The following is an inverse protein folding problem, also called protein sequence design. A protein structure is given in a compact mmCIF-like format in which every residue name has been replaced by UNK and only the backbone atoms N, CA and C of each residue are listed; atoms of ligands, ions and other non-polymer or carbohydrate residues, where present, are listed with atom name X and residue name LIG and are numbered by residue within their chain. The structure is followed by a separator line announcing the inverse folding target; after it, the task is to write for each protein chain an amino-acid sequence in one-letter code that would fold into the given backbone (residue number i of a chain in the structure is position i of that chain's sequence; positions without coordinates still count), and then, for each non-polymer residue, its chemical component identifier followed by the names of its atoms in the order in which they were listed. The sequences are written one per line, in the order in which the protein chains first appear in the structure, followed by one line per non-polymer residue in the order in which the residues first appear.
data_IF_169268680767
#
_entry.id   IF_169268680767
#
_cell.length_a   1.000
_cell.length_b   1.000
_cell.length_c   1.000
_cell.angle_alpha   90.00
_cell.angle_beta   90.00
_cell.angle_gamma   90.00
#
_symmetry.space_group_name_H-M   'P 1'
#
loop_
_entity.id
_entity.type
_entity.pdbx_description
1 polymer ?
#
# COMPACT_ATOMS: atom_id res chain seq x y z
N UNK A 1 3.87 -49.95 34.31
CA UNK A 1 4.84 -49.47 34.23
C UNK A 1 5.68 -48.28 33.80
N UNK A 2 6.02 -47.96 34.62
CA UNK A 2 6.49 -46.52 35.38
C UNK A 2 7.81 -46.04 34.83
N UNK A 3 8.10 -45.28 34.05
CA UNK A 3 9.00 -44.23 33.50
C UNK A 3 8.70 -42.84 33.28
N UNK A 4 8.77 -42.15 34.89
CA UNK A 4 8.96 -40.86 35.02
C UNK A 4 10.80 -40.52 34.17
N UNK A 5 10.98 -39.13 34.01
CA UNK A 5 12.41 -38.81 34.12
C UNK A 5 11.99 -36.78 33.94
N UNK A 6 12.22 -36.69 34.77
CA UNK A 6 12.52 -35.14 35.17
C UNK A 6 14.24 -34.65 35.13
N UNK A 7 14.61 -34.00 34.04
CA UNK A 7 15.72 -32.97 34.28
C UNK A 7 15.68 -31.94 33.44
N UNK A 8 15.84 -30.50 34.08
CA UNK A 8 16.50 -30.19 35.44
C UNK A 8 17.47 -28.40 34.45
N UNK A 9 17.46 -27.72 34.73
CA UNK A 9 18.04 -26.08 35.20
C UNK A 9 17.55 -25.23 34.03
N UNK A 10 16.70 -24.25 34.28
CA UNK A 10 17.07 -22.98 35.33
C UNK A 10 18.56 -22.20 34.88
N UNK A 11 17.90 -21.23 34.13
CA UNK A 11 18.71 -19.95 33.60
C UNK A 11 18.25 -19.18 33.62
N UNK A 12 18.03 -18.33 34.76
CA UNK A 12 17.65 -16.71 35.18
C UNK A 12 18.83 -16.11 34.69
N UNK A 13 18.78 -15.08 33.64
CA UNK A 13 19.37 -13.98 33.79
C UNK A 13 18.68 -13.09 34.24
N UNK A 14 19.18 -12.32 35.32
CA UNK A 14 19.16 -11.05 35.69
C UNK A 14 19.89 -10.02 34.61
N UNK A 15 19.25 -9.11 33.74
CA UNK A 15 20.11 -8.00 33.32
C UNK A 15 19.65 -6.97 34.25
N UNK A 16 20.57 -6.68 35.24
CA UNK A 16 20.48 -4.70 35.65
C UNK A 16 21.75 -4.39 35.05
N UNK A 17 21.25 -3.03 34.78
CA UNK A 17 21.97 -1.77 34.33
C UNK A 17 21.60 -1.51 32.96
N UNK A 18 21.61 0.00 32.82
CA UNK A 18 21.70 1.07 33.09
C UNK A 18 20.81 2.15 32.97
N UNK A 19 20.43 3.11 33.46
CA UNK A 19 20.64 4.91 33.50
C UNK A 19 18.96 5.22 32.52
N UNK A 20 18.17 5.82 32.95
CA UNK A 20 17.69 6.81 32.90
C UNK A 20 18.46 8.00 32.21
N UNK A 21 17.89 8.51 31.25
CA UNK A 21 18.47 9.99 30.24
C UNK A 21 16.90 10.18 30.19
N UNK A 22 16.38 10.90 31.64
CA UNK A 22 15.19 11.71 31.34
C UNK A 22 15.30 13.33 30.64
N UNK A 23 15.35 13.49 29.66
CA UNK A 23 15.50 14.81 29.04
C UNK A 23 13.79 15.49 29.28
N UNK A 24 14.32 16.55 30.25
CA UNK A 24 12.68 17.38 30.38
C UNK A 24 12.61 17.78 28.93
N UNK A 25 11.02 17.69 27.81
CA UNK A 25 10.34 18.24 27.30
C UNK A 25 9.89 19.14 27.88
N UNK A 26 10.13 20.32 27.38
CA UNK A 26 9.34 21.55 28.16
C UNK A 26 8.29 21.86 27.24
N UNK A 27 6.98 21.64 28.22
CA UNK A 27 5.59 22.12 27.80
C UNK A 27 5.21 23.35 27.37
N UNK A 28 5.35 23.51 25.91
CA UNK A 28 5.15 24.38 25.20
C UNK A 28 3.72 24.98 25.34
N UNK A 29 3.04 25.08 26.21
CA UNK A 29 1.65 25.89 25.96
C UNK A 29 1.41 26.84 25.55
N UNK A 30 0.29 26.38 24.13
CA UNK A 30 0.30 27.54 22.41
C UNK A 30 -0.41 28.96 23.36
N UNK A 31 -0.06 29.71 23.63
CA UNK A 31 -0.46 31.15 24.29
C UNK A 31 -0.88 31.61 22.95
N UNK A 32 -2.15 32.26 22.40
CA UNK A 32 -1.94 33.02 21.86
C UNK A 32 -2.58 34.43 22.14
N UNK A 33 -1.42 35.35 21.61
CA UNK A 33 -2.10 36.32 22.34
C UNK A 33 -1.57 37.76 21.00
N UNK A 34 -2.48 37.89 20.63
CA UNK A 34 -2.58 39.21 19.66
C UNK A 34 -2.29 40.43 20.92
N UNK A 35 -1.83 41.25 20.08
CA UNK A 35 -2.07 42.90 19.94
C UNK A 35 -1.47 43.22 21.38
N UNK A 36 -0.44 43.98 21.44
CA UNK A 36 0.13 45.45 22.02
C UNK A 36 1.49 45.37 21.79
N UNK A 37 1.34 46.62 21.21
CA UNK A 37 3.11 47.37 20.76
C UNK A 37 3.96 47.47 21.62
N UNK A 38 5.09 46.65 21.53
CA UNK A 38 6.46 46.80 22.34
C UNK A 38 7.16 46.65 21.50
N UNK A 39 7.95 47.65 21.22
CA UNK A 39 9.78 47.91 20.55
C UNK A 39 10.16 46.83 21.17
N UNK A 40 10.55 45.20 20.35
CA UNK A 40 11.30 44.85 21.08
C UNK A 40 12.82 45.13 20.84
N UNK A 41 13.51 46.16 21.61
CA UNK A 41 15.32 45.87 21.02
C UNK A 41 15.25 44.19 21.14
N UNK A 42 15.88 43.84 19.85
CA UNK A 42 16.68 42.77 19.89
C UNK A 42 17.94 43.06 19.89
N UNK A 43 18.48 43.03 20.99
CA UNK A 43 19.58 43.39 21.65
C UNK A 43 20.34 42.28 21.55
N UNK A 44 21.28 42.07 20.13
CA UNK A 44 22.07 41.29 19.41
C UNK A 44 23.10 41.61 18.20
N UNK A 45 23.87 42.84 18.67
CA UNK A 45 24.51 43.12 18.02
C UNK A 45 25.28 42.45 16.96
N UNK A 46 25.44 41.26 16.32
CA UNK A 46 26.20 40.62 15.89
C UNK A 46 26.81 41.10 14.46
N UNK A 47 28.01 40.81 14.31
CA UNK A 47 28.78 41.25 13.30
C UNK A 47 28.80 40.38 11.81
N UNK A 48 28.10 40.89 10.54
CA UNK A 48 27.81 40.40 9.63
C UNK A 48 29.29 39.50 9.24
N UNK A 49 29.07 38.26 9.22
CA UNK A 49 29.67 37.82 8.32
C UNK A 49 29.47 36.73 7.31
N UNK A 50 29.20 37.07 5.78
CA UNK A 50 28.62 36.26 4.67
C UNK A 50 26.78 36.76 4.84
N UNK A 51 26.50 35.43 5.14
CA UNK A 51 25.15 34.75 4.98
C UNK A 51 25.19 34.69 6.42
N UNK A 52 25.92 34.46 7.63
CA UNK A 52 25.88 34.41 8.73
C UNK A 52 25.64 35.62 9.48
N UNK A 53 25.29 35.65 10.69
CA UNK A 53 25.51 36.87 11.44
C UNK A 53 26.40 36.71 12.90
N UNK A 54 27.64 36.52 13.17
CA UNK A 54 28.17 35.95 14.37
C UNK A 54 27.95 36.58 15.56
N UNK A 55 27.17 36.02 16.51
CA UNK A 55 26.67 36.44 17.71
C UNK A 55 27.37 36.38 18.68
N UNK A 56 27.59 36.70 20.07
CA UNK A 56 28.13 37.03 20.95
C UNK A 56 29.44 38.15 21.38
N UNK A 57 30.31 37.26 20.91
CA UNK A 57 32.07 38.35 21.23
C UNK A 57 32.71 37.78 19.70
N UNK A 58 31.89 36.82 19.15
CA UNK A 58 32.76 36.40 17.83
C UNK A 58 33.09 37.03 16.98
N UNK A 59 34.10 36.24 16.40
CA UNK A 59 35.30 37.42 14.83
C UNK A 59 34.72 36.88 13.52
N UNK A 60 34.29 37.72 12.75
CA UNK A 60 34.03 37.11 11.62
C UNK A 60 35.73 36.68 10.91
N UNK A 61 35.41 35.31 10.59
CA UNK A 61 36.69 34.88 10.17
C UNK A 61 37.18 34.62 8.46
N UNK A 62 36.02 34.78 8.00
CA UNK A 62 35.81 34.32 6.69
C UNK A 62 34.82 34.60 6.29
N UNK A 63 34.63 35.92 5.59
CA UNK A 63 33.33 36.58 5.16
C UNK A 63 32.40 35.59 4.20
N UNK A 64 33.25 34.97 3.00
CA UNK A 64 33.37 33.99 1.96
C UNK A 64 32.34 32.82 2.36
N UNK A 65 32.78 32.76 3.55
CA UNK A 65 32.10 31.68 4.18
C UNK A 65 31.05 31.37 5.40
N UNK A 66 30.89 32.48 5.29
CA UNK A 66 30.19 32.68 6.82
C UNK A 66 30.81 32.04 7.94
N UNK A 67 32.55 32.18 8.19
CA UNK A 67 32.54 31.45 9.09
C UNK A 67 32.65 32.64 10.61
N UNK A 68 32.27 32.76 11.51
CA UNK A 68 32.85 33.00 13.00
C UNK A 68 33.53 31.86 13.77
N UNK A 69 34.39 32.79 14.25
CA UNK A 69 34.88 31.93 15.66
C UNK A 69 35.11 32.97 17.27
N UNK A 70 35.15 32.07 17.88
CA UNK A 70 35.84 32.77 19.42
C UNK A 70 36.47 33.74 19.69
N UNK A 71 36.91 34.40 19.94
CA UNK A 71 38.30 35.76 19.61
C UNK A 71 39.54 35.42 20.05
N UNK A 72 39.64 34.20 20.81
CA UNK A 72 40.37 33.47 21.46
C UNK A 72 41.11 32.33 20.97
N UNK A 73 40.25 32.07 19.07
CA UNK A 73 40.43 30.77 18.57
C UNK A 73 41.20 31.54 17.04
N UNK A 74 42.46 31.02 17.21
CA UNK A 74 42.81 31.39 15.55
C UNK A 74 41.88 30.86 14.31
N UNK A 75 41.71 31.85 13.45
CA UNK A 75 40.84 31.11 11.99
C UNK A 75 41.41 30.77 11.80
N UNK A 76 40.69 29.23 11.00
CA UNK A 76 41.10 28.29 10.47
C UNK A 76 40.88 28.35 8.99
N UNK A 77 42.53 28.29 9.12
CA UNK A 77 42.86 28.09 7.20
C UNK A 77 41.90 27.15 6.42
N UNK A 78 40.47 27.29 6.20
CA UNK A 78 39.99 26.40 5.72
C UNK A 78 39.55 27.18 4.22
N UNK A 79 40.20 26.63 3.30
CA UNK A 79 39.89 26.17 1.79
C UNK A 79 38.19 26.05 1.47
N UNK A 80 37.41 27.72 1.31
CA UNK A 80 35.70 27.24 1.48
C UNK A 80 35.38 26.67 0.33
N UNK A 81 34.64 25.91 0.06
CA UNK A 81 33.51 24.86 -1.04
C UNK A 81 32.46 26.19 -0.83
N UNK A 82 31.98 27.42 -2.05
CA UNK A 82 30.73 28.55 -1.92
C UNK A 82 29.92 27.02 -2.53
N UNK A 83 28.47 27.32 -1.83
CA UNK A 83 28.05 26.33 -2.39
C UNK A 83 26.73 27.12 -2.41
N UNK A 84 25.80 26.76 -3.51
CA UNK A 84 23.98 27.08 -3.84
C UNK A 84 23.66 26.21 -3.77
N UNK A 85 22.61 25.82 -2.63
CA UNK A 85 21.86 24.64 -2.32
C UNK A 85 23.01 23.36 -3.11
N UNK A 86 22.74 22.64 -3.22
CA UNK A 86 23.43 21.29 -3.62
C UNK A 86 24.70 21.33 -4.15
N UNK A 87 24.29 22.58 -4.84
CA UNK A 87 25.71 23.17 -6.56
C UNK A 87 27.09 23.71 -6.06
N UNK A 88 28.62 22.96 -6.05
CA UNK A 88 29.43 23.37 -5.47
C UNK A 88 29.89 24.83 -6.94
N UNK A 89 29.94 25.66 -6.47
CA UNK A 89 29.97 26.87 -7.42
C UNK A 89 32.17 26.94 -7.50
N UNK A 90 32.60 27.51 -8.54
CA UNK A 90 33.57 28.05 -9.05
C UNK A 90 34.15 29.13 -8.75
N UNK A 91 35.75 28.91 -8.00
CA UNK A 91 36.21 29.57 -7.11
C UNK A 91 36.26 31.48 -7.80
N UNK A 92 35.72 31.89 -6.78
CA UNK A 92 35.40 33.29 -7.36
C UNK A 92 33.76 33.79 -7.46
N UNK A 93 32.72 32.56 -7.02
CA UNK A 93 31.47 32.91 -7.07
C UNK A 93 31.32 33.39 -5.85
N UNK A 94 30.39 34.81 -5.47
CA UNK A 94 30.17 35.33 -4.16
C UNK A 94 28.64 35.60 -3.46
N UNK A 95 27.70 35.15 -4.07
CA UNK A 95 26.71 35.09 -4.03
C UNK A 95 25.85 34.28 -4.84
N UNK A 96 24.87 33.28 -4.48
CA UNK A 96 23.78 33.00 -4.82
C UNK A 96 22.91 33.39 -5.49
N UNK A 97 22.23 33.26 -6.89
CA UNK A 97 20.95 33.78 -7.48
C UNK A 97 19.71 32.54 -7.33
N UNK A 98 18.58 32.99 -7.20
CA UNK A 98 17.30 32.40 -7.25
C UNK A 98 16.93 32.13 -8.70
N UNK A 99 16.60 30.56 -9.37
CA UNK A 99 16.32 30.36 -10.05
C UNK A 99 14.95 30.27 -10.16
N UNK A 100 14.38 29.79 -11.24
CA UNK A 100 12.86 29.82 -11.12
C UNK A 100 11.61 28.67 -10.16
N UNK A 101 12.24 28.08 -9.81
CA UNK A 101 11.47 26.89 -9.08
C UNK A 101 12.27 26.81 -7.08
N UNK A 102 12.82 27.79 -7.53
CA UNK A 102 13.53 28.66 -5.54
C UNK A 102 14.73 27.22 -6.01
N UNK A 103 15.38 27.03 -7.20
CA UNK A 103 16.48 26.36 -6.96
C UNK A 103 17.82 27.66 -6.86
N UNK A 104 18.69 27.38 -6.00
CA UNK A 104 19.44 28.23 -5.94
C UNK A 104 20.72 28.11 -6.81
N UNK A 105 21.41 28.95 -7.34
CA UNK A 105 22.44 28.66 -8.84
C UNK A 105 23.73 29.63 -8.36
N UNK A 106 24.51 28.61 -8.85
CA UNK A 106 26.28 29.66 -8.70
C UNK A 106 26.26 31.29 -9.58
N UNK A 107 26.13 32.40 -8.97
CA UNK A 107 26.68 33.99 -9.34
C UNK A 107 27.74 33.76 -10.52
N UNK A 108 27.68 34.46 -11.46
CA UNK A 108 29.09 34.25 -12.55
C UNK A 108 30.28 35.21 -11.65
N UNK A 109 31.17 35.37 -12.76
CA UNK A 109 32.60 35.99 -11.44
C UNK A 109 31.90 37.71 -11.21
N UNK A 110 32.23 37.71 -10.17
CA UNK A 110 31.68 39.15 -10.28
C UNK A 110 30.05 39.80 -9.34
N UNK A 111 29.70 38.16 -8.84
CA UNK A 111 28.24 38.04 -8.33
C UNK A 111 27.29 38.74 -9.44
N UNK A 112 27.44 38.77 -10.90
CA UNK A 112 26.00 38.44 -11.26
C UNK A 112 25.71 37.76 -11.65
N UNK A 113 23.97 37.24 -11.22
CA UNK A 113 23.09 36.30 -11.96
C UNK A 113 23.25 36.36 -13.58
N UNK A 114 23.45 35.24 -14.37
CA UNK A 114 23.03 34.92 -15.75
C UNK A 114 21.46 35.19 -16.03
N UNK A 115 21.07 35.62 -17.10
CA UNK A 115 19.68 35.77 -17.49
C UNK A 115 19.17 34.34 -17.62
N UNK A 116 18.76 34.51 -16.43
CA UNK A 116 17.37 33.22 -16.09
C UNK A 116 15.94 33.24 -17.02
N UNK A 117 16.40 32.83 -18.17
CA UNK A 117 14.82 33.06 -18.90
C UNK A 117 14.33 31.24 -18.37
N UNK A 118 13.28 32.14 -17.11
CA UNK A 118 12.14 30.99 -16.86
C UNK A 118 10.99 31.15 -17.72
N UNK A 119 10.58 29.34 -17.71
CA UNK A 119 9.33 29.63 -18.54
C UNK A 119 8.63 30.32 -17.94
N UNK A 120 7.33 31.52 -18.81
CA UNK A 120 6.86 32.45 -18.15
C UNK A 120 6.00 31.48 -17.43
N UNK A 121 5.29 31.84 -16.42
CA UNK A 121 4.35 31.36 -14.91
C UNK A 121 3.65 31.24 -15.71
N UNK A 122 3.51 29.91 -16.11
CA UNK A 122 1.86 29.74 -16.88
C UNK A 122 0.37 30.80 -16.17
N UNK A 123 -0.73 30.74 -16.94
CA UNK A 123 -1.10 31.75 -17.13
C UNK A 123 -3.03 32.10 -15.99
N UNK A 124 -2.14 31.19 -14.75
CA UNK A 124 -2.95 30.97 -13.48
C UNK A 124 -4.15 32.19 -12.66
N UNK A 125 -3.48 33.61 -13.13
CA UNK A 125 -4.33 35.14 -12.28
C UNK A 125 -4.69 35.61 -13.68
N UNK A 126 -4.92 35.07 -14.66
CA UNK A 126 -5.13 35.34 -16.26
C UNK A 126 -4.10 37.07 -16.39
N UNK A 127 -3.11 37.20 -16.19
CA UNK A 127 -2.79 38.85 -16.29
C UNK A 127 -1.60 37.92 -17.15
N UNK A 128 -1.14 37.52 -17.60
CA UNK A 128 -0.40 36.58 -19.09
C UNK A 128 -0.98 36.84 -19.87
N UNK A 129 -2.30 36.66 -20.65
CA UNK A 129 -3.10 36.00 -21.03
C UNK A 129 -3.49 37.86 -22.00
N UNK A 130 -3.39 37.74 -23.04
CA UNK A 130 -4.06 38.61 -24.56
C UNK A 130 -5.68 39.56 -23.73
N UNK A 131 -5.85 40.46 -24.15
CA UNK A 131 -7.18 41.31 -23.35
C UNK A 131 -8.32 40.51 -23.85
N UNK A 132 -8.66 39.28 -25.06
CA UNK A 132 -9.75 38.60 -25.47
C UNK A 132 -9.47 37.46 -25.37
N UNK A 133 -8.37 36.97 -24.30
CA UNK A 133 -8.06 35.39 -24.30
C UNK A 133 -8.17 35.49 -22.02
N UNK A 134 -9.07 34.21 -22.38
CA UNK A 134 -8.68 33.53 -20.73
C UNK A 134 -7.73 32.49 -20.43
N UNK A 135 -7.47 32.42 -19.08
CA UNK A 135 -6.45 31.42 -18.72
C UNK A 135 -7.22 30.28 -18.63
N UNK A 136 -6.61 28.67 -19.52
CA UNK A 136 -7.18 26.98 -18.92
C UNK A 136 -6.44 26.58 -18.53
N UNK A 137 -7.21 25.77 -17.71
CA UNK A 137 -5.63 24.77 -16.81
C UNK A 137 -5.64 24.07 -17.79
N UNK A 138 -4.21 23.63 -18.51
CA UNK A 138 -3.95 22.75 -19.19
C UNK A 138 -3.83 21.15 -18.22
N UNK A 139 -3.08 20.12 -18.61
CA UNK A 139 -3.00 18.77 -17.98
C UNK A 139 -1.31 18.82 -17.57
N UNK A 140 -1.35 18.12 -16.50
CA UNK A 140 0.15 17.91 -15.53
C UNK A 140 0.15 19.39 -14.76
N UNK A 141 -0.69 20.22 -14.43
CA UNK A 141 -0.13 21.49 -13.64
C UNK A 141 -0.22 22.79 -14.67
N UNK A 142 0.07 22.51 -16.02
CA UNK A 142 0.69 23.59 -17.16
C UNK A 142 -0.84 24.87 -16.76
N UNK A 143 -0.60 25.91 -17.91
CA UNK A 143 -1.91 26.70 -18.13
C UNK A 143 -1.51 27.15 -19.48
N UNK A 144 -2.83 27.14 -19.87
CA UNK A 144 -2.33 28.18 -21.38
C UNK A 144 -3.69 29.68 -21.40
N UNK A 145 -3.36 30.30 -22.42
CA UNK A 145 -4.22 31.47 -23.15
C UNK A 145 -5.18 30.75 -24.13
N UNK A 146 -6.25 30.50 -23.76
CA UNK A 146 -7.43 30.54 -24.83
C UNK A 146 -8.58 31.57 -25.36
N UNK A 147 -9.41 31.48 -26.60
CA UNK A 147 -10.18 32.41 -26.42
C UNK A 147 -11.12 32.90 -25.64
N UNK A 148 -11.72 33.72 -24.76
CA UNK A 148 -12.58 34.11 -23.98
C UNK A 148 -13.87 33.71 -24.15
N UNK A 149 -14.07 34.11 -25.96
CA UNK A 149 -15.57 33.85 -26.35
C UNK A 149 -15.61 32.38 -26.88
N UNK A 150 -14.77 31.35 -26.68
CA UNK A 150 -14.79 29.82 -26.96
C UNK A 150 -14.69 28.53 -25.85
N UNK A 151 -14.05 30.00 -24.97
CA UNK A 151 -13.94 29.01 -23.42
C UNK A 151 -12.96 28.30 -23.80
N UNK A 152 -12.71 27.45 -22.57
CA UNK A 152 -11.50 26.50 -22.36
C UNK A 152 -11.54 25.20 -23.53
N UNK A 153 -11.09 24.80 -24.60
CA UNK A 153 -11.33 23.46 -25.31
C UNK A 153 -11.07 22.63 -23.79
N UNK A 154 -12.30 21.88 -24.10
CA UNK A 154 -12.06 20.07 -23.44
C UNK A 154 -10.42 19.63 -23.81
N UNK A 155 -9.89 19.75 -23.03
CA UNK A 155 -8.56 18.68 -22.75
C UNK A 155 -8.77 17.63 -22.80
N UNK A 156 -8.11 16.34 -23.54
CA UNK A 156 -8.11 15.01 -23.49
C UNK A 156 -7.13 14.29 -23.02
N UNK A 157 -6.91 15.08 -21.71
CA UNK A 157 -5.79 14.56 -20.97
C UNK A 157 -5.63 13.15 -21.04
N UNK A 158 -4.20 12.82 -21.34
CA UNK A 158 -3.56 11.33 -21.35
C UNK A 158 -4.50 10.34 -19.61
N UNK A 159 -5.06 9.53 -19.25
CA UNK A 159 -5.67 9.12 -18.45
C UNK A 159 -4.28 8.49 -17.23
N UNK A 160 -3.07 8.03 -17.34
CA UNK A 160 -2.77 7.36 -17.08
C UNK A 160 -1.75 8.55 -16.21
N UNK A 161 -1.81 8.74 -15.00
CA UNK A 161 -1.03 9.34 -14.08
C UNK A 161 0.32 8.50 -13.51
N UNK A 162 1.27 8.55 -13.20
CA UNK A 162 2.45 7.42 -12.52
C UNK A 162 2.43 7.41 -11.22
N UNK A 163 2.42 9.16 -10.90
CA UNK A 163 2.47 9.81 -9.22
C UNK A 163 1.22 10.61 -9.00
N UNK A 164 1.44 11.06 -7.73
CA UNK A 164 0.56 11.83 -7.69
C UNK A 164 0.83 13.42 -7.93
N UNK A 165 2.60 13.49 -8.07
CA UNK A 165 3.15 14.83 -9.06
C UNK A 165 2.47 15.14 -10.42
N UNK A 166 1.83 14.18 -10.96
CA UNK A 166 0.78 14.02 -12.31
C UNK A 166 0.12 14.97 -11.94
N UNK A 167 -0.51 14.45 -11.01
CA UNK A 167 -2.04 15.21 -10.96
C UNK A 167 -2.36 16.62 -10.52
N UNK A 168 -0.93 17.35 -9.95
CA UNK A 168 -1.06 19.06 -9.48
C UNK A 168 -1.42 18.72 -7.93
N UNK A 169 -1.29 20.14 -7.62
CA UNK A 169 -1.03 19.97 -6.04
C UNK A 169 -3.08 19.97 -5.38
N UNK A 170 -3.34 19.18 -6.08
CA UNK A 170 -5.28 19.07 -5.17
C UNK A 170 -5.85 17.88 -5.91
N UNK A 171 -5.20 16.77 -6.23
CA UNK A 171 -5.43 15.52 -7.13
C UNK A 171 -4.17 14.28 -6.55
N UNK A 172 -4.93 13.19 -6.66
CA UNK A 172 -3.90 12.12 -6.11
C UNK A 172 -4.18 11.08 -7.20
N UNK A 173 -3.20 10.51 -7.87
CA UNK A 173 -3.01 9.56 -8.62
C UNK A 173 -4.00 8.46 -8.13
N UNK A 174 -4.81 7.99 -9.01
CA UNK A 174 -6.01 6.67 -8.50
C UNK A 174 -5.54 5.63 -9.41
N UNK A 175 -5.45 4.55 -9.17
CA UNK A 175 -5.63 3.19 -9.86
C UNK A 175 -7.44 3.22 -10.53
N UNK A 176 -7.50 2.84 -11.91
CA UNK A 176 -8.94 2.72 -11.99
C UNK A 176 -9.40 0.89 -12.22
N UNK A 177 -8.50 0.06 -11.35
CA UNK A 177 -8.18 -1.34 -11.48
C UNK A 177 -8.33 -2.03 -12.57
N UNK A 178 -8.43 -1.90 -13.97
CA UNK A 178 -8.11 -2.17 -14.67
C UNK A 178 -6.83 -1.94 -15.34
N UNK A 179 -5.50 -1.36 -14.65
CA UNK A 179 -4.71 -1.37 -15.08
C UNK A 179 -4.23 0.01 -15.47
N UNK A 180 -5.51 0.82 -15.93
CA UNK A 180 -5.07 1.87 -15.66
C UNK A 180 -5.11 2.93 -14.33
N UNK A 181 -4.22 4.31 -14.42
CA UNK A 181 -4.64 5.12 -13.27
C UNK A 181 -5.42 6.79 -14.02
N UNK A 182 -5.55 7.20 -13.16
CA UNK A 182 -6.29 8.66 -13.66
C UNK A 182 -6.52 9.81 -11.83
N UNK A 183 -6.06 10.47 -11.99
CA UNK A 183 -5.97 11.81 -11.15
C UNK A 183 -7.79 12.11 -10.31
N UNK A 184 -7.64 12.07 -9.29
CA UNK A 184 -8.76 12.46 -8.03
C UNK A 184 -9.00 13.34 -7.37
N UNK A 185 -9.27 14.23 -7.42
CA UNK A 185 -9.69 15.19 -6.51
C UNK A 185 -10.01 15.01 -5.01
N UNK A 186 -10.58 13.74 -5.28
CA UNK A 186 -11.19 12.84 -3.90
C UNK A 186 -10.31 11.87 -3.66
N UNK A 187 -10.94 11.25 -2.40
CA UNK A 187 -9.65 9.68 -1.88
C UNK A 187 -10.31 8.40 -3.28
N UNK A 188 -9.47 8.16 -3.30
CA UNK A 188 -9.33 7.03 -4.42
C UNK A 188 -10.21 5.67 -3.84
N UNK A 189 -10.95 5.64 -5.10
CA UNK A 189 -12.04 4.20 -4.74
C UNK A 189 -10.94 3.66 -4.46
N UNK A 190 -11.22 2.34 -3.55
CA UNK A 190 -10.47 1.14 -2.74
C UNK A 190 -10.91 0.16 -4.42
N UNK A 191 -9.91 -0.26 -5.04
CA UNK A 191 -10.63 -1.58 -6.53
C UNK A 191 -11.24 -2.46 -5.53
N UNK A 192 -11.84 -3.04 -5.92
CA UNK A 192 -12.35 -4.48 -5.21
C UNK A 192 -11.44 -5.56 -5.91
N UNK A 193 -10.55 -6.15 -4.50
CA UNK A 193 -9.58 -7.00 -4.89
C UNK A 193 -10.21 -7.72 -6.25
N UNK A 194 -9.55 -8.67 -7.02
CA UNK A 194 -10.07 -9.63 -8.25
C UNK A 194 -10.11 -11.21 -7.55
N UNK A 195 -9.65 -11.29 -6.24
CA UNK A 195 -9.96 -12.52 -5.10
C UNK A 195 -9.64 -11.84 -3.65
N UNK A 196 -11.00 -11.08 -3.25
CA UNK A 196 -11.42 -10.98 -1.96
C UNK A 196 -11.54 -11.76 -0.88
N UNK A 197 -11.29 -13.18 -1.08
CA UNK A 197 -11.21 -14.40 -0.09
C UNK A 197 -9.52 -14.87 0.07
N UNK A 198 -8.63 -14.29 -1.37
CA UNK A 198 -7.09 -14.55 -0.48
C UNK A 198 -6.71 -14.22 0.73
N UNK A 199 -5.73 -14.51 1.10
CA UNK A 199 -4.98 -13.77 2.24
C UNK A 199 -4.60 -12.66 2.16
N UNK A 200 -5.09 -11.68 2.85
CA UNK A 200 -4.35 -10.33 2.83
C UNK A 200 -2.59 -10.47 3.04
N UNK A 201 -2.20 -10.06 2.32
CA UNK A 201 -0.61 -9.39 2.76
C UNK A 201 -0.18 -8.46 3.45
N UNK A 202 -0.36 -8.42 4.89
CA UNK A 202 -0.30 -7.31 5.20
C UNK A 202 -0.06 -7.53 6.70
N UNK A 203 1.45 -7.55 7.34
CA UNK A 203 1.63 -7.95 8.60
C UNK A 203 2.21 -6.41 9.94
N UNK A 204 1.52 -6.50 10.56
CA UNK A 204 2.13 -5.87 11.81
C UNK A 204 3.81 -6.03 11.72
N UNK A 205 4.50 -4.69 12.07
CA UNK A 205 5.85 -4.47 12.49
C UNK A 205 6.28 -3.77 13.63
N UNK A 206 7.25 -4.08 14.46
CA UNK A 206 7.80 -3.45 15.06
C UNK A 206 6.82 -4.03 16.59
N UNK A 207 7.41 -3.40 17.69
CA UNK A 207 7.20 -3.98 19.41
C UNK A 207 6.01 -3.20 19.78
N UNK A 208 5.23 -2.57 18.99
CA UNK A 208 4.61 -1.38 19.78
C UNK A 208 2.88 -2.59 19.77
N UNK A 209 2.22 -2.73 20.64
CA UNK A 209 1.06 -2.83 21.00
C UNK A 209 -0.38 -2.49 20.05
N UNK A 210 0.16 -1.17 19.24
CA UNK A 210 -1.04 -0.97 18.94
C UNK A 210 -2.16 -1.30 17.32
N UNK A 211 -2.73 -1.32 17.86
CA UNK A 211 -4.02 -2.18 16.77
C UNK A 211 -4.16 -1.33 15.17
N UNK A 212 -3.91 -1.64 14.55
CA UNK A 212 -3.32 -1.59 13.48
C UNK A 212 -4.94 -1.45 12.51
N UNK A 213 -5.70 -2.67 12.65
CA UNK A 213 -6.49 -2.90 11.72
C UNK A 213 -7.18 -4.48 12.14
N UNK A 214 -7.75 -4.63 11.32
CA UNK A 214 -7.46 -6.10 11.24
C UNK A 214 -7.64 -6.61 9.64
N UNK A 215 -7.03 -8.09 9.32
CA UNK A 215 -6.97 -8.60 8.28
C UNK A 215 -7.40 -10.15 7.92
N UNK A 216 -7.79 -10.33 6.73
CA UNK A 216 -8.07 -11.92 6.32
C UNK A 216 -6.98 -12.35 5.80
N UNK A 217 -6.82 -13.77 7.02
CA UNK A 217 -5.57 -14.50 6.88
C UNK A 217 -6.12 -15.39 5.46
N UNK A 218 -7.45 -15.61 4.70
CA UNK A 218 -7.47 -16.76 4.16
C UNK A 218 -8.88 -17.55 4.53
N UNK A 219 -8.82 -17.88 6.26
CA UNK A 219 -9.47 -18.37 6.90
C UNK A 219 -10.55 -17.83 7.86
N UNK A 220 -9.35 -17.01 8.38
CA UNK A 220 -10.61 -15.51 9.29
C UNK A 220 -10.16 -14.39 9.78
N UNK A 221 -10.84 -13.37 10.18
CA UNK A 221 -10.36 -12.03 10.57
C UNK A 221 -9.44 -12.48 11.61
N UNK A 222 -8.45 -11.83 11.28
CA UNK A 222 -7.66 -11.75 12.82
C UNK A 222 -7.08 -10.22 13.03
N UNK A 223 -7.00 -9.72 14.02
CA UNK A 223 -6.89 -8.18 14.42
C UNK A 223 -5.18 -8.00 14.17
N UNK A 224 -4.59 -6.94 13.69
CA UNK A 224 -3.35 -6.79 13.16
C UNK A 224 -3.04 -5.62 14.20
N UNK A 225 -1.60 -6.02 15.12
CA UNK A 225 -0.76 -5.29 15.96
C UNK A 225 0.79 -4.68 15.69
N UNK A 226 1.28 -3.51 15.38
CA UNK A 226 2.64 -3.19 15.43
C UNK A 226 2.75 -1.73 15.55
N UNK A 227 3.97 -1.18 15.43
CA UNK A 227 4.18 0.16 15.34
C UNK A 227 3.79 0.72 13.60
N UNK A 228 3.40 -0.31 12.75
CA UNK A 228 3.21 -0.06 11.20
C UNK A 228 3.15 -0.84 10.83
N UNK A 229 2.33 -1.36 9.14
CA UNK A 229 2.32 -2.17 8.68
C UNK A 229 2.90 -2.55 7.36
N UNK A 230 3.39 -3.64 7.03
CA UNK A 230 4.31 -3.99 6.05
C UNK A 230 3.46 -5.43 5.03
N UNK A 231 3.31 -4.85 3.76
CA UNK A 231 2.62 -5.48 2.77
C UNK A 231 1.74 -4.74 2.10
N UNK A 232 1.52 -5.65 0.64
CA UNK A 232 0.48 -4.76 -0.39
C UNK A 232 -1.13 -4.75 0.17
N UNK A 233 -1.30 -4.95 1.12
CA UNK A 233 -2.11 -4.81 1.62
C UNK A 233 -3.00 -3.68 3.01
N UNK A 234 -1.16 -3.58 3.40
CA UNK A 234 -1.68 -2.48 4.49
C UNK A 234 -2.46 -1.20 4.14
N UNK A 235 -3.00 -0.58 2.98
CA UNK A 235 -3.75 0.28 2.74
C UNK A 235 -5.60 -0.58 2.50
N UNK A 236 -5.71 -1.43 2.72
CA UNK A 236 -6.80 -2.15 2.78
C UNK A 236 -7.34 -2.91 4.28
N UNK A 237 -6.55 -2.43 4.98
CA UNK A 237 -7.00 -2.91 6.20
C UNK A 237 -8.47 -2.84 6.47
N UNK A 238 -9.15 -3.57 7.19
CA UNK A 238 -10.20 -3.33 7.94
C UNK A 238 -10.46 -2.86 9.44
N UNK A 239 -11.00 -1.48 9.62
CA UNK A 239 -11.01 -0.63 10.92
C UNK A 239 -11.15 -1.77 12.57
N UNK A 240 -11.98 -3.30 11.90
CA UNK A 240 -12.53 -3.95 12.69
C UNK A 240 -12.42 -4.98 12.58
N UNK A 241 -12.56 -6.36 13.37
CA UNK A 241 -12.90 -7.87 13.14
C UNK A 241 -14.14 -7.93 12.59
N UNK A 242 -15.04 -7.38 12.75
CA UNK A 242 -16.43 -7.57 12.71
C UNK A 242 -16.45 -6.95 11.33
N UNK A 243 -15.86 -5.59 10.85
CA UNK A 243 -15.95 -5.02 9.53
C UNK A 243 -15.48 -6.06 8.40
N UNK A 244 -14.42 -6.77 9.16
CA UNK A 244 -13.99 -7.78 8.24
C UNK A 244 -14.45 -9.23 7.72
N UNK A 245 -15.10 -9.72 8.85
CA UNK A 245 -15.80 -10.70 8.61
C UNK A 245 -17.13 -10.38 8.02
N UNK A 246 -18.01 -9.55 8.15
CA UNK A 246 -18.73 -9.11 7.15
C UNK A 246 -18.62 -9.28 6.19
N UNK A 247 -17.42 -8.71 5.52
CA UNK A 247 -16.66 -8.34 3.83
C UNK A 247 -16.15 -9.94 3.70
N UNK A 248 -15.84 -10.75 4.30
CA UNK A 248 -15.45 -11.89 4.26
C UNK A 248 -15.98 -12.99 4.55
N UNK A 249 -17.33 -12.61 4.66
CA UNK A 249 -18.54 -13.64 5.14
C UNK A 249 -18.77 -15.06 3.98
N UNK A 250 -18.57 -14.62 3.07
CA UNK A 250 -18.67 -15.66 1.74
C UNK A 250 -17.93 -15.97 1.09
N UNK A 251 -16.26 -15.53 2.24
CA UNK A 251 -14.75 -16.70 2.06
C UNK A 251 -14.47 -17.06 3.28
N UNK A 252 -15.88 -17.71 3.40
CA UNK A 252 -15.56 -18.57 4.27
C UNK A 252 -15.35 -20.18 3.81
N UNK A 253 -14.76 -21.13 3.82
CA UNK A 253 -13.82 -22.12 3.22
C UNK A 253 -15.36 -23.11 2.58
N UNK A 254 -15.17 -23.63 1.52
CA UNK A 254 -16.27 -24.17 0.75
C UNK A 254 -17.35 -25.40 2.12
N UNK A 255 -18.72 -25.60 1.77
CA UNK A 255 -19.57 -26.64 2.35
C UNK A 255 -19.35 -28.00 1.56
N UNK A 256 -19.60 -27.89 0.18
CA UNK A 256 -19.36 -28.60 -1.29
C UNK A 256 -18.64 -27.97 -2.07
N UNK A 257 -18.24 -28.85 -3.18
CA UNK A 257 -17.65 -28.86 -4.48
C UNK A 257 -18.66 -28.02 -5.10
N UNK A 258 -19.90 -27.23 -5.11
CA UNK A 258 -20.49 -26.46 -5.64
C UNK A 258 -20.25 -24.45 -5.80
N UNK A 259 -19.88 -24.76 -4.73
CA UNK A 259 -18.73 -23.37 -3.88
C UNK A 259 -17.56 -23.09 -4.47
N UNK A 260 -16.89 -24.24 -5.39
CA UNK A 260 -15.40 -23.65 -5.85
C UNK A 260 -15.58 -23.75 -7.00
N UNK A 261 -14.45 -22.81 -7.96
CA UNK A 261 -14.48 -22.95 -8.86
C UNK A 261 -14.39 -24.36 -9.61
N UNK A 262 -14.31 -24.17 -11.13
CA UNK A 262 -14.37 -25.41 -11.87
C UNK A 262 -13.25 -26.41 -12.39
N UNK A 263 -12.17 -25.85 -11.48
CA UNK A 263 -10.95 -26.23 -11.55
C UNK A 263 -10.30 -26.58 -9.71
N UNK A 264 -11.81 -26.08 -9.12
CA UNK A 264 -11.15 -26.45 -7.63
C UNK A 264 -12.45 -28.08 -7.31
N UNK A 265 -11.99 -27.84 -5.91
CA UNK A 265 -13.04 -28.89 -5.05
C UNK A 265 -12.64 -28.59 -3.88
N UNK A 266 -13.87 -29.02 -2.75
CA UNK A 266 -13.97 -28.74 -1.50
C UNK A 266 -13.16 -29.62 -0.53
N UNK A 267 -12.07 -29.24 -0.54
CA UNK A 267 -11.06 -30.22 0.63
C UNK A 267 -11.05 -30.06 1.99
N UNK A 268 -11.74 -30.79 2.55
CA UNK A 268 -11.61 -30.88 3.78
C UNK A 268 -10.73 -30.40 4.65
N UNK A 269 -9.47 -30.88 4.02
CA UNK A 269 -7.71 -30.26 4.33
C UNK A 269 -6.90 -29.67 3.34
N UNK A 270 -7.57 -28.60 3.04
CA UNK A 270 -6.90 -27.97 1.71
C UNK A 270 -5.66 -27.05 2.49
N UNK A 271 -5.91 -26.19 3.36
CA UNK A 271 -4.57 -26.06 4.08
C UNK A 271 -4.30 -26.04 5.82
N UNK A 272 -3.65 -25.73 6.61
CA UNK A 272 -3.33 -25.80 8.10
C UNK A 272 -4.10 -24.37 8.44
N UNK A 273 -4.15 -24.08 9.29
CA UNK A 273 -4.66 -22.77 9.83
C UNK A 273 -3.58 -21.73 10.27
N UNK A 274 -2.03 -22.25 9.86
CA UNK A 274 -0.71 -21.72 10.23
C UNK A 274 0.28 -22.51 9.37
N UNK A 275 1.63 -22.24 8.78
CA UNK A 275 2.37 -22.86 7.98
C UNK A 275 3.11 -24.21 8.94
N UNK A 276 2.87 -23.71 10.35
CA UNK A 276 3.36 -24.84 11.29
C UNK A 276 2.03 -25.71 11.94
N UNK A 277 1.14 -25.57 11.50
CA UNK A 277 -0.13 -26.25 12.30
C UNK A 277 -0.80 -27.34 11.83
N UNK A 278 -0.91 -28.21 12.36
CA UNK A 278 -1.23 -29.55 11.94
C UNK A 278 -2.90 -29.50 11.67
N UNK A 279 -3.73 -28.82 11.90
CA UNK A 279 -4.69 -29.18 11.44
C UNK A 279 -5.26 -28.76 10.46
N UNK A 280 -6.84 -28.61 9.83
CA UNK A 280 -6.92 -29.14 8.80
C UNK A 280 -8.15 -27.61 8.88
N UNK A 281 -8.21 -27.11 8.03
CA UNK A 281 -9.29 -25.92 7.38
C UNK A 281 -9.82 -25.95 6.09
N UNK A 282 -10.70 -26.52 6.10
CA UNK A 282 -11.58 -26.73 4.49
C UNK A 282 -11.45 -25.64 3.55
N UNK A 283 -11.21 -25.69 2.28
CA UNK A 283 -11.45 -24.87 1.65
C UNK A 283 -11.58 -25.00 -0.01
N UNK A 284 -11.24 -24.55 -0.91
CA UNK A 284 -11.27 -24.97 -2.53
C UNK A 284 -9.97 -24.88 -2.61
N UNK A 285 -9.59 -26.10 -2.99
CA UNK A 285 -8.55 -26.69 -3.48
C UNK A 285 -8.24 -26.92 -5.04
N UNK A 286 -7.05 -26.61 -5.73
CA UNK A 286 -7.23 -26.74 -7.30
C UNK A 286 -7.08 -28.62 -7.30
N UNK A 287 -8.05 -29.08 -7.88
CA UNK A 287 -8.25 -30.04 -8.52
C UNK A 287 -7.20 -30.61 -9.35
N UNK A 288 -6.67 -32.01 -9.01
CA UNK A 288 -5.62 -32.59 -9.32
C UNK A 288 -6.14 -33.04 -11.21
N UNK A 289 -6.74 -33.49 -11.08
CA UNK A 289 -7.90 -34.41 -12.49
C UNK A 289 -8.24 -32.92 -13.65
N UNK A 290 -7.47 -33.24 -14.85
CA UNK A 290 -7.98 -32.61 -15.87
C UNK A 290 -9.67 -32.48 -16.00
N UNK A 291 -9.85 -31.15 -16.26
CA UNK A 291 -11.54 -30.71 -16.30
C UNK A 291 -11.41 -29.78 -17.65
N UNK A 292 -12.54 -30.06 -17.87
CA UNK A 292 -12.82 -29.35 -19.42
C UNK A 292 -13.30 -27.53 -18.72
N UNK A 293 -13.80 -26.88 -19.70
CA UNK A 293 -13.31 -25.12 -19.32
C UNK A 293 -14.85 -25.05 -19.26
N UNK A 294 -15.76 -25.84 -19.21
CA UNK A 294 -17.50 -25.43 -18.96
C UNK A 294 -18.22 -26.64 -19.33
N UNK A 295 -19.16 -26.76 -18.28
CA UNK A 295 -20.07 -27.76 -18.42
C UNK A 295 -21.24 -27.03 -19.23
N UNK A 296 -21.50 -27.80 -20.68
CA UNK A 296 -22.83 -27.08 -21.52
C UNK A 296 -23.73 -28.23 -21.46
N UNK A 297 -23.61 -29.17 -20.25
CA UNK A 297 -24.99 -29.75 -20.05
C UNK A 297 -25.80 -28.99 -18.84
N UNK A 298 -26.76 -28.98 -18.96
CA UNK A 298 -27.75 -28.46 -17.91
C UNK A 298 -27.92 -29.24 -16.70
N UNK A 299 -26.59 -29.84 -16.35
CA UNK A 299 -26.62 -30.63 -15.19
C UNK A 299 -26.14 -29.81 -14.21
N UNK A 300 -26.32 -29.70 -12.96
CA UNK A 300 -26.60 -29.18 -11.22
C UNK A 300 -24.96 -29.73 -11.56
N UNK A 301 -23.49 -29.47 -10.49
CA UNK A 301 -22.68 -29.90 -10.29
C UNK A 301 -22.97 -31.02 -9.11
N UNK A 302 -22.82 -32.13 -9.04
CA UNK A 302 -22.79 -32.95 -8.31
C UNK A 302 -22.01 -32.95 -6.73
N UNK A 303 -22.39 -33.26 -6.09
CA UNK A 303 -21.68 -33.55 -4.39
C UNK A 303 -21.06 -35.04 -4.94
N UNK A 304 -19.66 -35.41 -4.59
CA UNK A 304 -18.65 -36.49 -4.91
C UNK A 304 -18.25 -36.98 -4.07
N UNK A 305 -18.95 -36.87 -2.91
CA UNK A 305 -18.15 -37.00 -1.86
C UNK A 305 -16.76 -36.66 -0.95
N UNK A 306 -16.23 -37.63 -0.31
CA UNK A 306 -14.93 -36.79 0.79
C UNK A 306 -13.73 -37.46 -0.23
N UNK A 307 -13.92 -38.24 -1.08
CA UNK A 307 -13.27 -38.57 -1.64
C UNK A 307 -12.94 -38.59 -3.00
N UNK A 308 -14.08 -37.73 -3.51
CA UNK A 308 -14.42 -37.70 -4.71
C UNK A 308 -14.50 -35.54 -5.22
N UNK A 309 -14.25 -36.10 -6.61
CA UNK A 309 -13.91 -34.48 -7.34
C UNK A 309 -15.27 -34.48 -8.51
N UNK A 310 -15.99 -33.19 -8.50
CA UNK A 310 -16.53 -33.34 -9.86
C UNK A 310 -15.60 -32.42 -10.72
N UNK A 311 -15.50 -33.16 -12.27
CA UNK A 311 -14.48 -32.42 -13.25
C UNK A 311 -15.84 -32.35 -14.22
N UNK A 312 -15.47 -31.54 -15.63
CA UNK A 312 -16.15 -31.78 -16.30
C UNK A 312 -15.27 -32.37 -17.22
N UNK A 313 -15.85 -33.61 -18.09
CA UNK A 313 -15.45 -34.33 -19.18
C UNK A 313 -16.70 -34.50 -20.33
N UNK A 314 -16.42 -33.97 -21.62
CA UNK A 314 -16.99 -33.81 -22.65
C UNK A 314 -18.13 -33.28 -22.23
N UNK A 315 -18.11 -31.41 -21.48
CA UNK A 315 -18.72 -30.84 -21.40
C UNK A 315 -19.97 -31.20 -20.50
N UNK A 316 -20.01 -32.65 -19.70
CA UNK A 316 -20.92 -32.83 -18.51
C UNK A 316 -19.93 -33.07 -17.39
N UNK A 317 -20.57 -32.79 -16.04
CA UNK A 317 -20.42 -32.87 -14.97
C UNK A 317 -20.09 -34.28 -14.58
N UNK A 318 -18.71 -34.72 -14.38
CA UNK A 318 -18.72 -36.02 -13.88
C UNK A 318 -17.87 -36.63 -12.53
N UNK A 319 -18.11 -37.11 -11.08
CA UNK A 319 -17.57 -37.44 -10.03
C UNK A 319 -16.41 -38.29 -10.22
N UNK A 320 -15.04 -37.84 -10.19
CA UNK A 320 -13.51 -39.02 -10.26
C UNK A 320 -12.99 -38.79 -8.70
N UNK A 321 -12.19 -40.04 -8.75
CA UNK A 321 -11.38 -39.99 -7.41
C UNK A 321 -10.67 -38.95 -7.39
N UNK A 322 -10.31 -38.32 -6.34
CA UNK A 322 -9.82 -36.60 -6.51
C UNK A 322 -8.33 -37.05 -6.42
N UNK A 323 -7.50 -38.30 -6.20
CA UNK A 323 -6.18 -38.54 -6.23
C UNK A 323 -5.82 -39.27 -7.52
N UNK A 324 -6.43 -40.44 -7.77
CA UNK A 324 -6.52 -41.17 -8.94
C UNK A 324 -7.16 -41.00 -10.40
N UNK A 325 -8.28 -39.60 -9.90
CA UNK A 325 -8.79 -39.41 -11.22
C UNK A 325 -9.15 -40.28 -12.26
N UNK A 326 -9.89 -41.30 -11.86
CA UNK A 326 -10.42 -42.74 -12.17
C UNK A 326 -11.96 -42.04 -12.00
N UNK A 327 -13.01 -41.96 -12.78
CA UNK A 327 -14.06 -42.28 -12.50
C UNK A 327 -14.11 -42.99 -11.13
N UNK A 328 -16.00 -42.48 -10.45
CA UNK A 328 -15.86 -43.41 -9.29
C UNK A 328 -16.73 -44.06 -9.63
N UNK A 329 -16.67 -45.55 -8.80
CA UNK A 329 -17.69 -46.36 -9.55
C UNK A 329 -19.59 -46.06 -8.77
N UNK A 330 -20.04 -45.33 -9.47
CA UNK A 330 -21.50 -45.05 -9.55
C UNK A 330 -22.10 -45.59 -10.48
N UNK A 331 -23.77 -46.00 -9.85
CA UNK A 331 -24.32 -46.70 -10.44
C UNK A 331 -24.76 -46.36 -11.95
N UNK A 332 -24.67 -44.72 -12.06
CA UNK A 332 -24.74 -43.81 -13.31
C UNK A 332 -23.88 -44.61 -14.38
N UNK A 333 -22.54 -44.87 -14.13
CA UNK A 333 -21.71 -45.23 -14.87
C UNK A 333 -22.16 -46.67 -14.93
N UNK A 334 -21.81 -47.47 -13.97
CA UNK A 334 -21.72 -48.60 -13.97
C UNK A 334 -22.79 -49.83 -14.76
N UNK A 335 -24.09 -48.42 -14.51
CA UNK A 335 -25.52 -49.69 -14.24
C UNK A 335 -25.83 -50.02 -13.34
N UNK A 336 -27.28 -50.06 -13.50
CA UNK A 336 -27.72 -51.19 -12.01
C UNK A 336 -27.39 -52.31 -12.91
N UNK A 337 -27.98 -53.52 -11.80
CA UNK A 337 -28.67 -55.01 -11.58
C UNK A 337 -30.30 -54.76 -11.94
N UNK A 338 -30.71 -55.90 -13.12
CA UNK A 338 -31.98 -55.95 -13.68
C UNK A 338 -32.74 -55.82 -12.18
N UNK A 339 -34.11 -54.91 -12.28
CA UNK A 339 -34.73 -54.81 -11.10
C UNK A 339 -34.27 -53.53 -10.30
N UNK A 340 -33.40 -52.94 -10.46
CA UNK A 340 -32.85 -51.94 -9.66
C UNK A 340 -32.42 -50.74 -10.59
N UNK A 341 -33.13 -49.39 -9.79
CA UNK A 341 -33.07 -48.13 -10.53
C UNK A 341 -31.38 -47.42 -9.66
N UNK A 342 -30.78 -46.65 -10.47
CA UNK A 342 -29.83 -45.81 -9.72
C UNK A 342 -30.95 -44.60 -9.15
N UNK A 343 -30.43 -44.20 -7.38
CA UNK A 343 -31.08 -43.26 -6.92
C UNK A 343 -30.13 -42.53 -6.20
N UNK A 344 -29.91 -41.06 -5.85
CA UNK A 344 -29.36 -40.99 -4.81
C UNK A 344 -30.14 -41.17 -3.48
N UNK A 345 -28.87 -41.39 -2.91
CA UNK A 345 -28.68 -41.89 -1.33
C UNK A 345 -28.23 -41.32 -0.65
N UNK A 346 -28.21 -40.02 0.37
CA UNK A 346 -27.76 -38.86 0.64
C UNK A 346 -26.25 -38.70 0.45
N UNK A 347 -25.75 -39.16 0.49
CA UNK A 347 -24.02 -39.07 -0.03
C UNK A 347 -23.55 -39.45 -1.53
N UNK A 348 -24.32 -40.11 -1.96
CA UNK A 348 -23.42 -41.44 -3.07
C UNK A 348 -24.61 -41.99 -3.99
N UNK A 349 -24.69 -42.42 -4.84
CA UNK A 349 -25.69 -42.99 -5.76
C UNK A 349 -25.50 -44.53 -5.73
N UNK A 350 -26.99 -45.35 -5.43
CA UNK A 350 -26.80 -46.49 -5.42
C UNK A 350 -28.25 -46.94 -5.85
N UNK A 351 -27.58 -48.57 -6.47
CA UNK A 351 -28.53 -49.21 -7.02
C UNK A 351 -30.16 -49.81 -5.91
N UNK A 352 -30.84 -49.04 -5.92
CA UNK A 352 -32.31 -49.54 -5.50
C UNK A 352 -32.71 -50.16 -5.91
N UNK A 353 -33.48 -51.53 -5.52
CA UNK A 353 -34.77 -52.19 -5.86
C UNK A 353 -35.99 -51.25 -6.36
N UNK A 354 -36.65 -51.45 -7.26
CA UNK A 354 -37.93 -50.83 -7.89
C UNK A 354 -38.94 -50.70 -6.56
N UNK A 355 -39.12 -49.53 -6.62
CA UNK A 355 -39.85 -48.79 -5.10
C UNK A 355 -39.34 -48.94 -3.58
N UNK A 356 -37.81 -49.21 -4.08
CA UNK A 356 -36.93 -49.17 -2.43
C UNK A 356 -36.53 -47.39 -2.74
N UNK A 357 -36.59 -46.78 -1.38
CA UNK A 357 -35.90 -45.85 -1.32
C UNK A 357 -35.37 -45.43 -0.06
N UNK A 358 -33.96 -44.54 -0.17
CA UNK A 358 -33.20 -43.93 0.71
C UNK A 358 -33.89 -42.80 1.39
#
# INVERSE_FOLDING_TARGET
MSWLRSFGLCCVFVVVGCTQSRVPLGTDDGGVRRDSGVVRRDGGGGIACGHATCTGEEVCCNASCSLCAAPDLACPAVECEFRCGESLCEPGVSACCMGCDGEELCAGPGGECPPIACPPPGCRDGSTCGAQEICCDGCFGESFCSEARTGCPEIDCPADCRSDDDCGPAATCCSDCTGGAYCSSGPCPLCPDPNPCAPMDAFGVGECDLALGAVWNGSACVGLSGCSCEGTDCSRLYMTREACAEATSFCGGCSSDAECGLDQWCDPCAHGSCPACEDCVQDCAPSRCATGEMAVCFAIRPECGPTGTAIVVDGCWQCVDAYTCEPLPDCRVLGCPMGETCQPCFEDYACLPEGAVC
#
